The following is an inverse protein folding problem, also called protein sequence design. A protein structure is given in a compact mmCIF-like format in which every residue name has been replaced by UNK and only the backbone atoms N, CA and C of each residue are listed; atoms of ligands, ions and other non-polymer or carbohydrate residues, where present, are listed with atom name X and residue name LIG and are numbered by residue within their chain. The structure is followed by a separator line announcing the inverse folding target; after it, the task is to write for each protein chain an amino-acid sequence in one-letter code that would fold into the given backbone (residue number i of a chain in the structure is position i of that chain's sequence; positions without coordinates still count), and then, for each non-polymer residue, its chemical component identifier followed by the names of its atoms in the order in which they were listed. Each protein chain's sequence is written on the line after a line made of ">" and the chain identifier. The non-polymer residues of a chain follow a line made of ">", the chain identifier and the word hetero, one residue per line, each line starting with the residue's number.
data_IF_242726837128
#
_entry.id   IF_242726837128
#
_cell.length_a   1.000
_cell.length_b   1.000
_cell.length_c   1.000
_cell.angle_alpha   90.00
_cell.angle_beta   90.00
_cell.angle_gamma   90.00
#
_symmetry.space_group_name_H-M   'P 1'
#
loop_
_entity.id
_entity.type
_entity.pdbx_description
1 polymer ?
#
# COMPACT_ATOMS: atom_id res chain seq x y z
N UNK A 1 -5.06 -16.61 29.48
CA UNK A 1 -4.75 -15.93 27.98
C UNK A 1 -6.13 -17.12 27.58
N UNK A 2 -7.13 -16.05 26.93
CA UNK A 2 -8.30 -16.04 26.19
C UNK A 2 -8.15 -16.97 24.75
N UNK A 3 -6.78 -17.44 24.36
CA UNK A 3 -6.11 -18.26 22.92
C UNK A 3 -6.45 -17.24 21.68
N UNK A 4 -6.61 -15.95 21.96
CA UNK A 4 -6.81 -15.08 20.78
C UNK A 4 -5.08 -14.53 20.58
N UNK A 5 -4.61 -14.19 19.41
CA UNK A 5 -3.36 -14.33 18.88
C UNK A 5 -3.40 -12.93 17.78
N UNK A 6 -2.02 -12.80 17.99
CA UNK A 6 -1.88 -11.35 17.09
C UNK A 6 -1.81 -12.16 15.38
N UNK A 7 -2.50 -11.09 14.00
CA UNK A 7 -2.99 -11.46 13.04
C UNK A 7 -4.40 -12.54 13.43
N UNK A 8 -4.91 -12.33 13.78
CA UNK A 8 -6.56 -13.04 13.83
C UNK A 8 -7.26 -11.75 14.02
N UNK A 9 -7.96 -12.01 12.42
CA UNK A 9 -9.06 -11.11 12.31
C UNK A 9 -10.57 -11.84 12.77
N UNK A 10 -11.13 -10.73 13.60
CA UNK A 10 -12.46 -11.01 14.08
C UNK A 10 -13.21 -10.33 13.33
N UNK A 11 -14.19 -11.83 13.10
CA UNK A 11 -15.30 -11.73 11.71
C UNK A 11 -16.50 -11.65 12.46
N UNK A 12 -17.29 -12.16 14.35
CA UNK A 12 -18.09 -12.10 14.44
C UNK A 12 -17.96 -11.47 16.34
N UNK A 13 -18.89 -11.40 17.06
CA UNK A 13 -19.46 -11.91 17.95
C UNK A 13 -20.28 -12.11 18.66
N UNK A 14 -21.05 -12.88 19.44
CA UNK A 14 -22.11 -13.16 19.28
C UNK A 14 -22.91 -13.73 18.41
N UNK A 15 -22.41 -14.09 17.45
CA UNK A 15 -23.29 -14.55 16.13
C UNK A 15 -23.28 -12.65 15.12
N UNK A 16 -22.79 -11.71 15.63
CA UNK A 16 -22.89 -10.47 15.23
C UNK A 16 -21.90 -10.33 14.32
N UNK A 17 -21.55 -10.05 13.09
CA UNK A 17 -20.93 -9.67 12.52
C UNK A 17 -20.13 -8.67 12.66
N UNK A 18 -18.89 -8.17 12.64
CA UNK A 18 -18.28 -7.31 12.71
C UNK A 18 -17.06 -6.17 11.60
N UNK A 19 -17.67 -5.24 11.77
CA UNK A 19 -17.56 -4.26 10.31
C UNK A 19 -16.63 -3.33 10.50
N UNK A 20 -16.99 -2.92 11.97
CA UNK A 20 -15.12 -1.67 12.46
C UNK A 20 -15.11 -2.08 14.25
N UNK A 21 -13.74 -1.19 14.67
CA UNK A 21 -13.30 -1.24 15.71
C UNK A 21 -14.70 -0.68 16.55
N UNK A 22 -15.19 0.49 16.47
CA UNK A 22 -16.33 1.19 16.88
C UNK A 22 -17.71 0.23 17.10
N UNK A 23 -18.37 -0.66 15.98
CA UNK A 23 -19.01 -1.74 16.20
C UNK A 23 -18.73 -3.06 17.69
N UNK A 24 -17.38 -3.23 17.75
CA UNK A 24 -16.96 -3.95 18.57
C UNK A 24 -16.65 -3.63 19.94
N UNK A 25 -16.23 -2.17 19.93
CA UNK A 25 -16.23 -1.31 21.24
C UNK A 25 -17.78 -1.41 22.10
N UNK A 26 -18.58 -0.90 21.17
CA UNK A 26 -20.21 -1.16 21.75
C UNK A 26 -20.72 -2.30 21.72
N UNK A 27 -20.53 -3.55 21.13
CA UNK A 27 -20.69 -4.49 21.68
C UNK A 27 -19.69 -4.98 22.87
N UNK A 28 -18.72 -4.90 23.43
CA UNK A 28 -18.04 -5.55 24.49
C UNK A 28 -18.48 -4.52 25.93
N UNK A 29 -19.05 -2.93 25.59
CA UNK A 29 -19.21 -2.33 26.54
C UNK A 29 -20.53 -2.69 26.78
N UNK A 30 -21.73 -2.76 25.64
CA UNK A 30 -22.89 -3.57 26.24
C UNK A 30 -23.47 -4.68 26.64
N UNK A 31 -22.22 -5.72 26.85
CA UNK A 31 -21.75 -7.26 27.53
C UNK A 31 -22.14 -6.63 28.91
N UNK A 32 -21.63 -6.21 29.83
CA UNK A 32 -21.53 -5.90 31.14
C UNK A 32 -20.93 -6.66 31.66
N UNK A 33 -19.39 -6.54 31.03
CA UNK A 33 -18.84 -8.20 31.59
C UNK A 33 -18.98 -9.23 31.17
N UNK A 34 -20.21 -9.73 30.59
CA UNK A 34 -20.47 -11.06 30.74
C UNK A 34 -19.59 -11.58 29.35
N UNK A 35 -19.28 -12.98 29.26
CA UNK A 35 -18.82 -13.59 28.22
C UNK A 35 -19.28 -13.65 27.08
N UNK A 36 -17.93 -13.24 25.45
CA UNK A 36 -18.55 -13.23 24.70
C UNK A 36 -17.83 -14.27 23.86
N UNK A 37 -18.95 -14.77 22.94
CA UNK A 37 -18.38 -15.57 21.98
C UNK A 37 -18.01 -14.82 20.67
N UNK A 38 -16.49 -15.14 20.49
CA UNK A 38 -15.41 -14.68 19.47
C UNK A 38 -15.48 -15.42 17.98
N UNK A 39 -16.06 -15.42 16.95
CA UNK A 39 -15.23 -16.29 15.71
C UNK A 39 -14.07 -15.28 14.63
N UNK A 40 -13.14 -15.94 15.16
CA UNK A 40 -11.71 -15.60 14.34
C UNK A 40 -11.51 -16.15 12.76
N UNK A 41 -10.60 -15.27 12.48
CA UNK A 41 -10.03 -16.30 11.07
C UNK A 41 -9.23 -16.03 11.27
N UNK A 42 -8.02 -17.27 11.57
CA UNK A 42 -6.71 -17.52 11.52
C UNK A 42 -6.06 -18.26 10.28
N UNK A 43 -5.31 -17.52 9.83
CA UNK A 43 -4.79 -18.29 8.26
C UNK A 43 -6.08 -18.08 7.48
N UNK A 44 -6.19 -19.67 7.43
CA UNK A 44 -7.35 -19.99 6.41
C UNK A 44 -8.68 -20.58 7.14
N UNK A 45 -8.15 -20.59 8.55
CA UNK A 45 -9.33 -21.87 10.10
C UNK A 45 -9.90 -20.22 10.84
N UNK A 46 -11.04 -21.29 10.72
CA UNK A 46 -11.85 -20.51 11.48
C UNK A 46 -11.88 -20.98 13.03
N UNK A 47 -11.41 -20.31 13.95
CA UNK A 47 -11.65 -20.54 15.39
C UNK A 47 -12.80 -19.74 16.52
N UNK A 48 -13.15 -20.51 17.18
CA UNK A 48 -14.09 -19.86 17.92
C UNK A 48 -13.83 -19.91 19.41
N UNK A 49 -13.66 -18.64 20.04
CA UNK A 49 -12.98 -18.33 21.54
C UNK A 49 -14.36 -17.56 22.18
N UNK A 50 -14.60 -18.00 23.39
CA UNK A 50 -14.95 -16.53 24.83
C UNK A 50 -13.84 -16.18 25.33
N UNK A 51 -13.99 -14.67 25.22
CA UNK A 51 -13.40 -14.11 26.10
C UNK A 51 -14.50 -13.11 27.02
N UNK A 52 -13.74 -12.99 28.39
CA UNK A 52 -14.89 -12.44 29.02
C UNK A 52 -14.21 -10.48 29.28
N UNK A 53 -14.89 -9.34 28.94
CA UNK A 53 -14.41 -8.08 28.96
C UNK A 53 -13.52 -8.31 30.40
N UNK A 54 -12.92 -7.58 30.78
CA UNK A 54 -12.97 -6.80 32.12
C UNK A 54 -12.87 -4.69 32.34
N UNK A 55 -13.75 -4.86 33.16
CA UNK A 55 -13.65 -3.49 33.71
C UNK A 55 -12.34 -2.65 33.44
N UNK A 56 -12.22 -1.42 33.04
CA UNK A 56 -11.20 -0.86 33.42
C UNK A 56 -11.20 0.24 34.93
N UNK A 57 -10.27 0.10 35.52
CA UNK A 57 -10.23 1.03 36.32
C UNK A 57 -9.62 2.99 35.90
N UNK A 58 -9.50 2.62 35.22
CA UNK A 58 -9.11 4.64 33.97
C UNK A 58 -10.20 5.34 33.90
N UNK A 59 -11.12 4.36 32.94
CA UNK A 59 -12.64 4.61 32.02
C UNK A 59 -13.70 4.65 32.76
N UNK A 60 -13.58 3.57 33.54
CA UNK A 60 -14.85 2.78 33.89
C UNK A 60 -15.41 1.97 33.07
N UNK A 61 -15.15 1.77 31.71
CA UNK A 61 -15.34 1.24 30.57
C UNK A 61 -15.00 -0.94 30.69
N UNK A 62 -15.69 -1.21 29.84
CA UNK A 62 -15.49 -2.73 29.86
C UNK A 62 -14.56 -2.82 28.28
N UNK A 63 -13.22 -3.54 28.89
CA UNK A 63 -12.57 -4.21 27.59
C UNK A 63 -11.91 -5.39 27.54
N UNK A 64 -11.42 -5.65 26.09
CA UNK A 64 -11.15 -7.24 25.89
C UNK A 64 -9.55 -7.40 26.31
N UNK A 65 -8.89 -6.24 26.37
CA UNK A 65 -7.15 -6.00 26.35
C UNK A 65 -6.90 -6.47 24.77
N UNK A 66 -7.27 -5.94 23.82
CA UNK A 66 -6.81 -6.59 22.34
C UNK A 66 -6.66 -5.08 22.04
N UNK A 67 -5.38 -5.10 21.28
CA UNK A 67 -5.04 -3.94 19.88
C UNK A 67 -5.95 -4.38 18.84
N UNK A 68 -6.75 -3.65 17.94
CA UNK A 68 -7.45 -3.85 17.12
C UNK A 68 -7.73 -2.67 16.27
N UNK A 69 -6.84 -2.86 14.74
CA UNK A 69 -7.26 -2.20 13.67
C UNK A 69 -8.26 -2.38 12.49
N UNK A 70 -8.88 -1.65 12.25
CA UNK A 70 -9.97 -1.47 11.16
C UNK A 70 -9.85 -0.82 10.05
N UNK A 71 -8.40 -0.45 10.01
CA UNK A 71 -8.40 0.44 9.32
C UNK A 71 -7.01 0.72 9.31
N UNK A 72 -6.27 1.29 8.01
CA UNK A 72 -4.80 1.77 7.36
C UNK A 72 -4.73 2.73 6.74
N UNK A 73 -3.72 3.93 6.90
CA UNK A 73 -3.48 4.62 5.91
C UNK A 73 -2.34 4.95 5.60
N UNK A 74 -1.63 5.46 4.72
CA UNK A 74 -0.37 5.88 4.08
C UNK A 74 -0.14 6.66 3.09
N UNK A 75 1.13 7.37 2.88
CA UNK A 75 1.75 7.84 1.92
C UNK A 75 2.37 6.82 0.98
N UNK A 76 1.53 6.53 -0.62
CA UNK A 76 2.78 6.49 -1.50
C UNK A 76 2.61 6.66 -2.78
N UNK A 77 2.59 6.06 -3.68
CA UNK A 77 2.82 7.04 -5.07
C UNK A 77 1.53 6.16 -6.04
N UNK A 78 1.12 7.08 -6.73
CA UNK A 78 0.11 5.79 -7.72
C UNK A 78 1.16 6.05 -9.11
N UNK A 79 1.41 5.19 -9.17
CA UNK A 79 2.41 4.84 -10.57
C UNK A 79 1.50 5.38 -11.85
N UNK A 80 0.75 4.88 -12.35
CA UNK A 80 0.00 5.20 -13.80
C UNK A 80 -1.35 4.83 -13.54
N UNK A 81 -2.33 5.61 -14.81
CA UNK A 81 -3.65 5.29 -14.43
C UNK A 81 -3.75 5.03 -15.99
N UNK A 82 -4.81 3.84 -16.31
CA UNK A 82 -5.06 3.65 -18.12
C UNK A 82 -6.31 4.97 -18.47
N UNK A 83 -6.30 5.56 -19.45
CA UNK A 83 -7.41 6.32 -20.12
C UNK A 83 -8.41 6.15 -20.09
N UNK A 84 -7.55 4.90 -21.03
CA UNK A 84 -8.98 3.98 -21.63
C UNK A 84 -10.55 3.24 -20.71
N UNK A 85 -9.63 2.60 -19.79
CA UNK A 85 -10.32 2.01 -18.65
C UNK A 85 -10.89 2.60 -17.29
N UNK A 86 -9.89 3.71 -16.72
CA UNK A 86 -9.79 4.20 -15.26
C UNK A 86 -8.93 3.20 -14.52
N UNK A 87 -8.51 2.46 -14.95
CA UNK A 87 -7.37 1.47 -13.87
C UNK A 87 -6.82 2.09 -13.67
N UNK A 88 -5.79 2.02 -12.48
CA UNK A 88 -4.78 2.45 -12.14
C UNK A 88 -3.77 1.09 -11.10
N UNK A 89 -2.69 1.92 -11.32
CA UNK A 89 -1.52 0.61 -10.38
C UNK A 89 -0.59 1.76 -9.35
N UNK A 90 -0.31 1.45 -7.98
CA UNK A 90 0.15 2.21 -7.31
C UNK A 90 0.82 1.10 -6.19
N UNK A 91 2.14 1.23 -5.49
CA UNK A 91 3.29 1.24 -4.65
C UNK A 91 4.22 0.00 -5.64
N UNK A 92 3.52 -0.92 -6.39
CA UNK A 92 4.62 -1.86 -6.86
C UNK A 92 4.51 -3.44 -5.67
N UNK A 93 4.39 -2.65 -4.28
CA UNK A 93 4.41 -4.04 -3.11
C UNK A 93 3.04 -3.89 -2.61
N UNK A 94 3.31 -4.88 -1.83
CA UNK A 94 1.36 -5.20 -0.93
C UNK A 94 1.72 -3.90 0.12
N UNK A 95 0.46 -3.65 0.44
CA UNK A 95 0.23 -2.83 2.11
C UNK A 95 0.08 -4.34 3.39
N UNK A 96 1.29 -4.53 4.25
CA UNK A 96 1.27 -5.08 5.11
C UNK A 96 0.65 -4.68 6.35
N UNK A 97 0.27 -5.38 7.29
CA UNK A 97 0.22 -4.73 8.71
C UNK A 97 1.29 -4.87 9.16
N UNK A 98 2.13 -3.61 9.52
CA UNK A 98 2.85 -3.35 10.44
C UNK A 98 3.31 -4.10 11.46
N UNK A 99 3.14 -5.22 12.46
CA UNK A 99 3.65 -5.65 13.74
C UNK A 99 3.36 -6.84 12.95
N UNK A 100 2.94 -7.38 11.82
CA UNK A 100 2.88 -9.11 11.43
C UNK A 100 3.03 -9.21 10.22
N UNK A 101 3.43 -8.00 9.76
CA UNK A 101 4.21 -8.39 8.46
C UNK A 101 3.20 -9.02 7.22
N UNK A 102 2.52 -9.36 7.34
CA UNK A 102 1.03 -10.11 6.39
C UNK A 102 0.69 -9.22 5.72
N UNK A 103 0.10 -9.86 4.25
CA UNK A 103 -1.08 -9.28 3.53
C UNK A 103 -2.04 -8.60 4.04
N UNK A 104 -2.16 -6.90 4.01
CA UNK A 104 -3.59 -6.98 5.05
C UNK A 104 -5.19 -6.93 3.73
N UNK A 105 -5.98 -7.63 4.71
CA UNK A 105 -6.82 -7.99 3.77
C UNK A 105 -7.72 -7.04 3.18
N UNK A 106 -7.58 -6.38 2.26
CA UNK A 106 -8.68 -5.83 1.50
C UNK A 106 -9.95 -5.54 1.52
N UNK A 107 -11.28 -5.00 2.35
CA UNK A 107 -12.52 -5.24 2.01
C UNK A 107 -13.02 -4.13 1.37
N UNK A 108 -12.49 -2.58 1.68
CA UNK A 108 -13.12 -1.73 1.48
C UNK A 108 -11.48 -0.71 1.02
N UNK A 109 -11.15 0.17 0.17
CA UNK A 109 -9.92 0.69 0.06
C UNK A 109 -10.62 2.33 -1.09
N UNK A 110 -9.47 3.11 -0.50
CA UNK A 110 -10.13 4.51 -1.44
C UNK A 110 -8.42 5.40 -1.23
N UNK A 111 -8.50 5.75 -2.42
CA UNK A 111 -7.22 6.99 -2.81
C UNK A 111 -7.88 8.12 -2.43
N UNK A 112 -7.42 9.24 -1.86
CA UNK A 112 -7.07 10.59 -1.77
C UNK A 112 -5.70 11.25 -1.93
N UNK A 113 -6.11 12.32 -2.01
CA UNK A 113 -4.84 13.47 -2.70
C UNK A 113 -4.18 13.61 -1.21
N UNK A 114 -2.65 13.61 -1.43
CA UNK A 114 -1.79 13.82 0.09
C UNK A 114 -0.82 15.13 -0.69
N UNK A 115 -0.02 16.32 -0.15
CA UNK A 115 0.73 16.75 -0.41
C UNK A 115 1.88 16.59 0.36
N UNK A 116 3.38 16.22 0.26
CA UNK A 116 4.24 16.07 0.62
C UNK A 116 4.90 17.12 1.44
N UNK A 117 4.86 17.33 2.66
CA UNK A 117 4.89 18.73 3.49
C UNK A 117 6.59 18.33 4.27
N UNK A 118 7.20 17.36 4.19
CA UNK A 118 8.77 17.17 4.70
C UNK A 118 9.30 15.86 3.98
N UNK A 119 10.49 15.44 4.35
CA UNK A 119 10.94 14.40 4.02
C UNK A 119 11.83 13.88 5.23
N UNK A 120 12.00 12.97 5.70
CA UNK A 120 12.71 12.50 6.43
C UNK A 120 14.32 11.83 5.67
N UNK A 121 15.43 12.47 5.60
CA UNK A 121 16.39 11.41 4.87
C UNK A 121 16.78 10.16 5.50
N UNK A 122 17.35 9.26 4.52
CA UNK A 122 17.46 7.95 5.31
C UNK A 122 19.07 7.60 5.13
N UNK A 123 19.53 7.11 5.85
CA UNK A 123 20.76 6.43 6.42
C UNK A 123 21.16 5.06 6.01
N UNK A 124 22.07 4.60 6.23
CA UNK A 124 22.44 2.57 6.36
C UNK A 124 21.64 2.78 7.53
N UNK A 125 21.20 1.65 7.69
CA UNK A 125 20.24 1.01 8.53
C UNK A 125 19.08 1.64 9.48
N UNK A 126 18.43 2.76 8.63
CA UNK A 126 17.78 3.13 8.63
C UNK A 126 16.96 4.50 7.13
N UNK A 127 16.01 3.35 7.11
CA UNK A 127 15.16 3.58 5.80
C UNK A 127 14.72 5.45 5.87
N UNK A 128 14.73 6.33 4.89
CA UNK A 128 13.65 7.53 5.32
C UNK A 128 12.56 7.41 4.99
N UNK A 129 11.74 8.48 4.89
CA UNK A 129 10.19 8.59 4.95
C UNK A 129 10.08 9.98 4.78
N UNK A 130 8.94 10.16 3.57
CA UNK A 130 8.45 11.32 3.10
C UNK A 130 7.19 11.19 4.08
N UNK A 131 7.26 12.76 4.57
CA UNK A 131 6.08 13.27 5.68
C UNK A 131 5.07 13.39 4.46
N UNK A 132 3.47 13.21 4.83
CA UNK A 132 2.27 13.79 3.72
C UNK A 132 1.19 13.74 4.99
N UNK A 133 0.30 15.06 4.11
CA UNK A 133 -0.81 15.21 4.38
C UNK A 133 -1.78 15.21 3.68
N UNK A 134 -3.15 14.90 4.24
CA UNK A 134 -4.01 14.94 3.17
C UNK A 134 -5.02 15.93 2.95
N UNK A 135 -4.83 15.99 1.69
CA UNK A 135 -5.64 17.68 0.97
C UNK A 135 -6.70 17.93 1.41
N UNK A 136 -7.32 16.61 1.50
CA UNK A 136 -9.02 16.29 1.44
C UNK A 136 -9.29 15.04 1.74
N UNK A 137 -10.61 14.92 2.74
CA UNK A 137 -10.78 13.69 2.92
C UNK A 137 -12.00 13.05 1.47
N UNK A 138 -11.55 13.67 0.08
CA UNK A 138 -13.02 13.05 -0.96
C UNK A 138 -11.61 12.07 -1.36
N UNK A 139 -12.31 10.93 -1.32
CA UNK A 139 -11.96 9.99 -2.16
C UNK A 139 -11.80 10.34 -3.87
N UNK A 140 -10.86 9.99 -4.88
CA UNK A 140 -10.57 9.91 -6.35
C UNK A 140 -10.26 8.77 -6.83
N UNK A 141 -10.41 7.82 -5.83
CA UNK A 141 -10.57 6.12 -6.46
C UNK A 141 -10.63 5.32 -5.43
N UNK A 142 -11.25 4.34 -5.72
CA UNK A 142 -11.38 2.80 -5.17
C UNK A 142 -10.12 1.75 -5.23
N UNK A 143 -10.04 0.99 -4.30
CA UNK A 143 -9.06 0.38 -4.59
C UNK A 143 -9.71 -1.09 -4.35
N UNK A 144 -9.58 -1.56 -5.37
CA UNK A 144 -10.12 -3.19 -5.73
C UNK A 144 -9.37 -4.22 -5.16
N UNK A 145 -8.03 -4.46 -5.36
CA UNK A 145 -6.95 -5.16 -4.82
C UNK A 145 -5.75 -4.79 -4.08
N UNK A 146 -5.28 -5.18 -3.02
CA UNK A 146 -3.89 -5.17 -2.55
C UNK A 146 -3.48 -6.49 -2.56
N UNK A 147 -2.54 -6.97 -3.29
CA UNK A 147 -1.42 -8.01 -3.62
C UNK A 147 -0.29 -7.66 -3.36
N UNK A 148 0.99 -8.84 -3.66
CA UNK A 148 2.23 -8.49 -3.18
C UNK A 148 2.86 -7.86 -4.30
N UNK A 149 2.11 -7.70 -5.38
CA UNK A 149 3.25 -6.62 -6.81
C UNK A 149 2.51 -5.26 -6.89
N UNK A 150 1.53 -5.01 -5.51
CA UNK A 150 0.85 -3.33 -5.86
C UNK A 150 -0.14 -3.69 -5.05
N UNK A 151 -1.11 -2.26 -5.39
CA UNK A 151 -2.38 -2.05 -5.55
C UNK A 151 -2.92 -1.80 -6.68
N UNK A 152 -4.16 -1.60 -6.47
CA UNK A 152 -4.78 -1.58 -7.92
C UNK A 152 -6.63 -1.40 -7.45
N UNK A 153 -7.30 -0.93 -8.52
CA UNK A 153 -8.27 -0.43 -8.30
C UNK A 153 -8.57 1.02 -9.81
N UNK A 154 -9.06 2.01 -9.45
CA UNK A 154 -10.24 2.51 -10.50
C UNK A 154 -10.10 3.92 -9.78
N UNK A 155 -9.79 5.21 -10.77
CA UNK A 155 -10.24 6.50 -10.46
C UNK A 155 -11.32 6.47 -10.96
N UNK A 156 -12.29 7.34 -9.92
CA UNK A 156 -13.53 7.94 -10.19
C UNK A 156 -13.39 9.34 -11.52
N UNK A 157 -12.27 9.88 -11.13
CA UNK A 157 -12.40 10.99 -12.75
C UNK A 157 -10.87 10.50 -13.10
N UNK A 158 -11.30 10.76 -14.20
CA UNK A 158 -9.47 10.81 -14.79
C UNK A 158 -9.02 12.74 -15.14
N UNK A 159 -8.11 12.62 -14.75
CA UNK A 159 -7.53 13.95 -14.64
C UNK A 159 -7.16 14.61 -16.27
N UNK A 160 -7.74 15.99 -16.22
CA UNK A 160 -8.27 16.88 -17.19
C UNK A 160 -7.19 16.68 -18.47
N UNK A 161 -5.73 17.21 -18.06
CA UNK A 161 -5.15 17.22 -18.87
C UNK A 161 -4.27 16.39 -18.81
N UNK A 162 -3.47 14.94 -17.95
CA UNK A 162 -2.54 14.02 -18.22
C UNK A 162 -2.05 13.79 -19.61
N UNK A 163 -0.71 13.79 -19.61
CA UNK A 163 -0.26 13.42 -20.81
C UNK A 163 -0.27 11.58 -20.75
N UNK A 164 -0.35 11.26 -21.81
CA UNK A 164 -0.14 9.50 -21.91
C UNK A 164 1.77 9.20 -22.35
N UNK A 165 2.05 8.29 -21.75
CA UNK A 165 3.29 8.15 -22.25
C UNK A 165 3.25 6.76 -22.60
N UNK A 166 4.18 6.27 -23.62
CA UNK A 166 4.07 4.60 -23.59
C UNK A 166 4.88 3.72 -23.03
N UNK A 167 3.72 2.87 -22.75
CA UNK A 167 4.52 1.59 -21.83
C UNK A 167 5.68 0.81 -22.66
N UNK A 168 6.86 0.35 -22.57
CA UNK A 168 7.42 -0.47 -22.75
C UNK A 168 7.66 -1.89 -22.04
N UNK A 169 7.70 -3.14 -22.64
CA UNK A 169 7.27 -4.35 -22.33
C UNK A 169 8.91 -4.87 -21.79
N UNK A 170 8.72 -5.61 -20.90
CA UNK A 170 9.71 -6.27 -20.04
C UNK A 170 11.40 -6.33 -21.02
N UNK A 171 11.12 -7.17 -21.93
CA UNK A 171 12.03 -7.41 -23.05
C UNK A 171 12.96 -6.09 -23.41
N UNK A 172 11.92 -5.09 -23.49
CA UNK A 172 13.08 -3.91 -23.97
C UNK A 172 13.42 -3.24 -23.13
N UNK A 173 13.30 -3.39 -21.67
CA UNK A 173 13.96 -2.54 -20.51
C UNK A 173 15.56 -2.87 -20.22
N UNK A 174 16.52 -1.77 -20.54
CA UNK A 174 18.07 -1.88 -20.53
C UNK A 174 18.14 -1.73 -18.91
N UNK A 175 19.20 -2.18 -18.66
CA UNK A 175 20.48 -1.37 -17.95
C UNK A 175 21.17 -0.23 -18.93
N UNK A 176 21.30 0.83 -17.60
CA UNK A 176 21.45 2.01 -17.72
C UNK A 176 20.84 3.26 -17.01
N UNK A 177 20.87 4.61 -17.82
CA UNK A 177 20.09 5.76 -17.57
C UNK A 177 18.57 5.77 -17.60
N UNK A 178 18.25 5.93 -16.46
CA UNK A 178 16.58 5.83 -16.43
C UNK A 178 16.31 7.53 -15.67
N UNK A 179 15.13 7.99 -14.99
CA UNK A 179 14.37 8.82 -14.81
C UNK A 179 12.97 8.34 -13.72
N UNK A 180 12.81 8.70 -12.36
CA UNK A 180 12.16 8.22 -11.27
C UNK A 180 11.57 9.66 -11.26
N UNK A 181 10.56 9.46 -11.90
CA UNK A 181 9.33 10.97 -11.35
C UNK A 181 8.56 10.60 -9.63
N UNK A 182 8.62 11.25 -9.20
CA UNK A 182 8.45 11.78 -7.66
C UNK A 182 8.30 12.83 -7.15
N UNK A 183 7.50 13.11 -6.19
CA UNK A 183 7.14 13.89 -5.26
C UNK A 183 7.48 14.14 -3.92
N UNK A 184 8.71 14.66 -3.78
CA UNK A 184 9.32 15.55 -2.58
C UNK A 184 9.08 16.39 -2.23
N UNK A 185 7.93 17.57 -2.34
CA UNK A 185 7.92 18.67 -2.00
C UNK A 185 6.55 19.00 -2.17
N UNK A 186 4.95 19.45 -1.69
CA UNK A 186 4.20 19.81 -2.46
C UNK A 186 3.30 18.29 -2.85
N UNK A 187 2.52 18.94 -4.16
CA UNK A 187 2.15 18.11 -4.66
C UNK A 187 2.17 17.78 -6.10
N UNK A 188 3.32 18.57 -6.77
CA UNK A 188 3.85 18.73 -7.85
C UNK A 188 5.20 17.48 -8.01
N UNK A 189 5.15 16.43 -9.29
CA UNK A 189 6.24 15.41 -9.29
C UNK A 189 7.03 15.98 -9.80
N UNK A 190 8.48 15.63 -9.48
CA UNK A 190 9.45 15.71 -10.36
C UNK A 190 10.33 15.08 -11.14
N UNK A 191 11.24 15.21 -12.06
CA UNK A 191 12.30 14.24 -12.77
C UNK A 191 13.32 13.92 -11.82
N UNK A 192 14.04 12.91 -11.41
CA UNK A 192 15.21 12.67 -10.93
C UNK A 192 15.70 11.83 -11.57
N UNK A 193 17.27 11.77 -11.92
CA UNK A 193 18.25 10.70 -12.86
C UNK A 193 19.03 9.83 -11.66
N UNK A 194 18.02 8.25 -12.10
CA UNK A 194 19.01 7.46 -12.10
C UNK A 194 19.46 6.29 -12.55
N UNK A 195 19.92 5.02 -12.08
CA UNK A 195 20.19 3.95 -13.51
C UNK A 195 19.86 2.66 -12.58
N UNK A 196 19.20 1.60 -13.52
CA UNK A 196 18.96 0.46 -13.34
C UNK A 196 20.69 -0.11 -13.42
N UNK A 197 21.03 -0.76 -12.49
CA UNK A 197 21.92 -1.67 -12.57
C UNK A 197 21.94 -3.06 -12.89
N UNK A 198 20.84 -3.68 -12.33
CA UNK A 198 20.35 -5.08 -13.04
C UNK A 198 19.33 -4.68 -12.69
N UNK A 199 18.87 -6.30 -14.01
CA UNK A 199 17.80 -6.89 -14.24
C UNK A 199 17.19 -8.09 -14.71
N UNK A 200 16.22 -8.56 -13.66
CA UNK A 200 16.07 -9.84 -14.12
C UNK A 200 15.04 -9.72 -14.19
N UNK A 201 14.03 -11.02 -15.06
CA UNK A 201 13.06 -11.14 -15.85
C UNK A 201 12.34 -12.45 -15.13
N UNK A 202 12.78 -12.78 -14.24
CA UNK A 202 12.52 -13.91 -13.38
C UNK A 202 10.94 -13.04 -12.74
N UNK A 203 10.13 -14.47 -12.60
CA UNK A 203 8.60 -13.98 -11.99
C UNK A 203 8.28 -14.38 -10.60
N UNK A 204 9.53 -15.06 -10.39
CA UNK A 204 9.51 -15.88 -8.46
C UNK A 204 9.60 -14.27 -7.49
N UNK A 205 10.28 -13.43 -7.71
CA UNK A 205 10.50 -11.53 -7.17
C UNK A 205 9.95 -10.72 -8.29
N UNK A 206 8.69 -10.56 -9.01
CA UNK A 206 8.70 -9.43 -9.08
C UNK A 206 8.53 -8.21 -8.87
N UNK A 207 8.52 -7.83 -7.62
CA UNK A 207 9.10 -6.64 -7.04
C UNK A 207 10.36 -6.35 -6.83
N UNK A 208 11.52 -7.18 -7.30
CA UNK A 208 13.07 -6.76 -7.75
C UNK A 208 13.72 -7.43 -8.88
N UNK A 209 12.68 -6.91 -9.97
CA UNK A 209 12.72 -7.36 -11.25
C UNK A 209 14.31 -6.37 -11.87
N UNK A 210 14.31 -5.05 -11.33
CA UNK A 210 15.41 -4.10 -10.96
C UNK A 210 15.82 -3.93 -9.91
N UNK A 211 17.44 -3.66 -10.15
CA UNK A 211 18.20 -2.80 -9.10
C UNK A 211 18.36 -1.68 -9.75
N UNK A 212 18.02 -0.62 -8.50
CA UNK A 212 18.10 0.93 -8.88
C UNK A 212 18.98 1.27 -8.02
N UNK A 213 19.96 2.30 -9.18
CA UNK A 213 20.93 3.70 -8.03
C UNK A 213 20.30 4.80 -8.18
N UNK A 214 19.94 5.75 -7.00
CA UNK A 214 19.91 7.19 -7.22
C UNK A 214 21.05 7.58 -7.88
N UNK A 215 21.23 8.46 -9.02
CA UNK A 215 22.36 9.51 -9.11
C UNK A 215 22.12 10.73 -9.62
N UNK A 216 21.01 11.56 -9.06
CA UNK A 216 20.64 12.99 -8.62
C UNK A 216 21.07 13.22 -7.71
N UNK A 217 21.64 14.66 -8.18
CA UNK A 217 22.67 14.82 -6.43
C UNK A 217 21.80 15.56 -5.93
N UNK A 218 20.66 16.43 -6.05
CA UNK A 218 20.06 16.83 -5.40
C UNK A 218 18.94 15.96 -4.71
N UNK A 219 18.24 14.92 -5.02
CA UNK A 219 17.57 13.67 -4.54
C UNK A 219 18.66 13.33 -3.52
N UNK A 220 19.82 12.74 -3.94
CA UNK A 220 20.76 12.28 -2.71
C UNK A 220 21.26 13.33 -1.76
N UNK A 221 21.01 14.43 -1.88
CA UNK A 221 21.21 15.53 -0.69
C UNK A 221 19.83 15.64 0.02
N UNK A 222 18.89 16.26 -0.72
CA UNK A 222 17.54 16.26 -0.40
C UNK A 222 16.81 14.80 1.00
N UNK A 223 16.97 13.75 0.16
CA UNK A 223 16.73 12.37 1.01
C UNK A 223 17.19 11.28 1.09
N UNK A 224 18.80 11.31 1.37
CA UNK A 224 19.55 10.14 1.06
C UNK A 224 19.20 9.19 0.10
N UNK A 225 18.26 9.35 -1.32
CA UNK A 225 18.33 7.96 -2.06
C UNK A 225 16.52 8.19 -2.03
N UNK A 226 16.26 6.63 -2.13
CA UNK A 226 14.68 6.24 -1.98
C UNK A 226 14.55 5.92 -0.58
N UNK A 227 13.69 6.83 -0.32
CA UNK A 227 12.59 6.90 1.10
C UNK A 227 11.07 6.02 0.97
N UNK A 228 10.83 5.85 1.94
CA UNK A 228 9.45 5.03 2.48
C UNK A 228 8.10 6.16 1.92
N UNK A 229 7.67 6.00 1.16
CA UNK A 229 6.65 6.97 0.37
C UNK A 229 6.65 7.01 -1.13
N UNK A 230 7.96 6.80 -1.16
CA UNK A 230 8.57 6.66 -3.13
C UNK A 230 8.41 5.62 -3.47
N UNK A 231 7.52 4.73 -2.59
CA UNK A 231 7.05 3.22 -3.78
C UNK A 231 5.53 3.50 -4.39
N UNK A 232 6.08 2.92 -5.88
CA UNK A 232 5.31 3.05 -7.13
C UNK A 232 5.50 4.60 -7.55
N UNK A 233 6.99 5.04 -7.64
CA UNK A 233 7.05 6.18 -8.55
C UNK A 233 7.62 5.29 -9.70
N UNK A 234 6.95 5.97 -10.95
CA UNK A 234 7.41 5.53 -12.31
C UNK A 234 9.02 5.67 -12.63
N UNK A 235 9.61 4.86 -13.17
CA UNK A 235 10.54 4.82 -13.63
C UNK A 235 10.55 4.82 -15.27
N UNK A 236 11.23 5.99 -15.75
CA UNK A 236 11.20 6.03 -17.09
C UNK A 236 12.22 5.86 -18.03
N UNK A 237 12.44 5.19 -19.10
CA UNK A 237 13.62 5.06 -19.88
C UNK A 237 13.05 5.25 -21.25
N UNK A 238 13.75 6.39 -21.93
CA UNK A 238 14.31 6.71 -23.16
C UNK A 238 12.17 7.44 -23.10
N UNK A 239 11.82 8.23 -22.18
CA UNK A 239 10.31 8.74 -22.60
C UNK A 239 9.38 7.56 -22.41
N UNK A 240 9.88 6.01 -22.00
CA UNK A 240 8.71 5.26 -21.91
C UNK A 240 8.65 4.81 -20.38
N UNK A 241 7.29 4.51 -20.06
CA UNK A 241 7.25 3.95 -18.47
C UNK A 241 8.05 2.49 -18.67
N UNK A 242 8.54 2.31 -17.88
CA UNK A 242 9.56 0.72 -18.01
C UNK A 242 9.11 -0.11 -16.37
N UNK A 243 8.67 0.81 -15.27
CA UNK A 243 8.59 0.51 -14.11
C UNK A 243 7.82 1.33 -12.88
N UNK A 244 8.05 1.12 -11.61
CA UNK A 244 8.06 1.45 -10.56
C UNK A 244 9.22 1.19 -9.49
N UNK A 245 9.30 2.63 -8.75
CA UNK A 245 10.21 1.68 -7.53
C UNK A 245 9.52 1.23 -6.71
N UNK A 246 9.74 -0.19 -5.83
CA UNK A 246 9.19 -0.96 -5.30
C UNK A 246 9.81 -0.23 -3.41
N UNK A 247 11.23 -1.14 -3.40
CA UNK A 247 11.55 -1.00 -2.04
C UNK A 247 13.25 -0.12 -2.04
N UNK A 248 13.29 0.16 -0.69
CA UNK A 248 14.68 0.73 -0.64
C UNK A 248 15.78 -0.60 0.01
N UNK A 249 16.84 -0.46 0.03
CA UNK A 249 17.84 -1.44 0.66
C UNK A 249 18.32 -0.70 1.46
N UNK A 250 17.29 -1.15 2.59
CA UNK A 250 17.99 -0.75 4.05
C UNK A 250 19.19 -0.17 4.23
N UNK A 251 20.04 -1.25 3.86
CA UNK A 251 21.61 -0.92 4.44
C UNK A 251 22.46 0.26 3.17
N UNK A 252 21.59 0.54 2.22
CA UNK A 252 22.05 1.34 1.42
C UNK A 252 21.47 2.32 0.68
N UNK A 253 20.42 3.51 1.40
CA UNK A 253 19.35 4.15 0.39
C UNK A 253 19.59 4.61 -0.88
N UNK A 254 20.30 4.91 -1.15
CA UNK A 254 21.01 5.28 -2.90
C UNK A 254 20.65 4.33 -3.70
N UNK A 255 20.26 2.93 -2.85
CA UNK A 255 19.62 1.67 -4.00
C UNK A 255 18.49 1.54 -3.86
N UNK A 256 17.96 0.88 -4.25
CA UNK A 256 16.63 -0.32 -3.81
C UNK A 256 15.64 -0.86 -5.55
N UNK A 257 14.86 -1.58 -5.16
CA UNK A 257 14.31 -2.20 -5.86
C UNK A 257 13.16 -1.87 -7.17
N UNK A 258 12.88 -2.67 -8.57
CA UNK A 258 11.62 -1.86 -9.20
C UNK A 258 11.22 -2.81 -9.77
N UNK A 259 9.95 -3.21 -9.56
CA UNK A 259 9.00 -3.62 -10.57
C UNK A 259 8.52 -3.50 -11.85
N UNK A 260 8.38 -4.24 -13.10
CA UNK A 260 8.21 -4.02 -14.82
C UNK A 260 6.81 -3.10 -14.53
N UNK A 261 6.39 -2.25 -15.26
CA UNK A 261 5.43 -1.62 -15.44
C UNK A 261 4.55 -2.50 -16.36
N UNK A 262 4.65 -3.69 -17.16
CA UNK A 262 4.01 -4.73 -17.94
C UNK A 262 3.32 -5.39 -16.51
N UNK A 263 3.56 -6.00 -15.94
CA UNK A 263 2.87 -6.82 -14.74
C UNK A 263 2.54 -6.06 -13.71
N UNK A 264 2.26 -4.22 -13.59
CA UNK A 264 1.56 -3.78 -12.80
C UNK A 264 0.41 -3.69 -13.69
N UNK A 265 0.12 -3.54 -15.10
CA UNK A 265 -0.54 -3.25 -15.87
C UNK A 265 -1.15 -4.33 -15.78
N UNK A 266 -0.78 -5.13 -16.13
CA UNK A 266 -1.42 -6.90 -16.09
C UNK A 266 -2.33 -7.04 -14.66
N UNK A 267 -1.97 -6.96 -14.04
CA UNK A 267 -2.42 -6.86 -12.42
C UNK A 267 -3.54 -5.69 -12.41
N UNK A 268 -3.93 -4.69 -12.62
CA UNK A 268 -4.45 -3.21 -13.21
C UNK A 268 -5.70 -3.94 -13.58
N UNK A 269 -5.48 -4.55 -14.96
CA UNK A 269 -6.92 -4.96 -15.68
C UNK A 269 -7.50 -6.13 -14.93
N UNK A 270 -6.62 -6.95 -14.65
CA UNK A 270 -7.36 -8.19 -13.66
C UNK A 270 -8.22 -7.78 -12.40
N UNK A 271 -8.07 -6.68 -11.51
CA UNK A 271 -8.54 -6.04 -10.91
C UNK A 271 -9.71 -5.43 -11.02
N UNK A 272 -9.69 -4.76 -12.76
CA UNK A 272 -10.71 -4.00 -12.80
C UNK A 272 -11.97 -4.92 -13.12
N UNK A 273 -11.35 -5.97 -13.83
CA UNK A 273 -12.42 -7.35 -13.97
C UNK A 273 -13.03 -8.09 -13.10
N UNK A 274 -12.55 -8.47 -11.72
CA UNK A 274 -12.69 -8.69 -11.11
C UNK A 274 -13.85 -8.11 -10.19
N UNK A 275 -13.41 -6.94 -9.88
CA UNK A 275 -13.92 -5.59 -9.34
C UNK A 275 -15.26 -5.29 -9.72
N UNK A 276 -15.27 -5.47 -10.99
CA UNK A 276 -16.17 -5.00 -11.79
C UNK A 276 -17.90 -6.11 -11.53
N UNK A 277 -16.78 -7.85 -11.62
CA UNK A 277 -18.20 -8.83 -11.43
C UNK A 277 -18.49 -8.39 -9.76
N UNK A 278 -17.83 -8.24 -8.59
CA UNK A 278 -18.53 -8.43 -7.26
C UNK A 278 -19.29 -7.27 -7.06
N UNK A 279 -19.41 -5.80 -7.92
CA UNK A 279 -20.27 -5.50 -7.66
C UNK A 279 -21.71 -5.14 -8.62
N UNK A 280 -21.79 -6.24 -9.00
CA UNK A 280 -22.86 -6.49 -10.32
C UNK A 280 -23.61 -8.06 -9.10
N UNK A 281 -23.20 -8.62 -8.37
CA UNK A 281 -23.34 -9.55 -7.62
C UNK A 281 -24.33 -9.31 -6.17
N UNK A 282 -24.16 -8.08 -5.88
CA UNK A 282 -24.79 -7.50 -4.99
C UNK A 282 -26.38 -7.00 -5.06
#
# INVERSE_FOLDING_TARGET
>A
TAGIQEGDIILSINGEKISSKKQLTKLVESSAGQPLSLVVRRGEQLTSLHLSPVRSSLDNSYHLGLWVRDSSAGIGTMTFYDPNNGCFAGLGHAICDVDTGQLMPLSQGEIVEASIIGVHAGKSGSPGQLQGAFVTNRSIGSLYTNSYNGVYGRLMNQPVDAQTIPMAQCQEVRQGPVQILTTVSGQKPQLFDACIEKLSLSQDEPTKNMVLRITDPDLLELSGGIVQGMSGSPILQNGRLVGAVTHVLVNDPTRGYGIFAQTMLEQAKNAVQNGAEAQTAE
#
